data_IF_155338091316
#
_entry.id   IF_155338091316
#
_cell.length_a   1.000
_cell.length_b   1.000
_cell.length_c   1.000
_cell.angle_alpha   90.00
_cell.angle_beta   90.00
_cell.angle_gamma   90.00
#
_symmetry.space_group_name_H-M   'P 1'
#
loop_
_entity.id
_entity.type
_entity.pdbx_description
1 polymer ?
#
# COMPACT_ATOMS: atom_id res chain seq x y z
N UNK A 1 9.01 -10.41 4.78
CA UNK A 1 7.86 -9.69 6.10
C UNK A 1 7.98 -9.71 7.21
N UNK A 2 8.08 -8.94 8.37
CA UNK A 2 7.41 -9.80 9.47
C UNK A 2 6.09 -10.19 9.60
N UNK A 3 5.70 -10.88 10.66
CA UNK A 3 3.90 -11.33 10.52
C UNK A 3 2.94 -10.19 10.21
N UNK A 4 2.89 -9.01 10.59
CA UNK A 4 2.09 -8.45 10.61
C UNK A 4 2.49 -7.37 9.31
N UNK A 5 3.57 -7.34 8.79
CA UNK A 5 3.63 -6.77 7.69
C UNK A 5 3.25 -7.42 6.17
N UNK A 6 3.58 -8.50 6.81
CA UNK A 6 3.24 -9.65 5.53
C UNK A 6 1.28 -9.96 5.87
N UNK A 7 0.55 -9.79 6.71
CA UNK A 7 -1.07 -9.95 6.75
C UNK A 7 -1.31 -8.34 6.24
N UNK A 8 -0.71 -7.58 6.56
CA UNK A 8 -1.32 -6.35 5.82
C UNK A 8 -0.95 -6.27 4.26
N UNK A 9 0.25 -6.80 4.02
CA UNK A 9 0.29 -6.82 2.19
C UNK A 9 -0.60 -8.35 1.98
N UNK A 10 -1.30 -9.32 2.24
CA UNK A 10 -1.66 -10.21 1.91
C UNK A 10 -3.42 -9.58 2.10
N UNK A 11 -3.52 -8.87 2.96
CA UNK A 11 -4.87 -8.00 3.09
C UNK A 11 -5.15 -7.54 2.03
N UNK A 12 -3.92 -6.66 1.44
CA UNK A 12 -4.33 -5.64 0.21
C UNK A 12 -3.90 -6.32 -1.53
N UNK A 13 -3.05 -7.52 -1.26
CA UNK A 13 -3.05 -8.26 -2.25
C UNK A 13 -4.44 -8.63 -2.61
N UNK A 14 -5.27 -9.60 -2.09
CA UNK A 14 -6.70 -10.12 -1.77
C UNK A 14 -7.56 -9.86 -2.64
N UNK A 15 -7.37 -7.53 -1.80
CA UNK A 15 -8.38 -6.60 -2.24
C UNK A 15 -7.95 -6.49 -3.97
N UNK A 16 -7.03 -6.51 -3.92
CA UNK A 16 -6.41 -6.00 -5.85
C UNK A 16 -6.82 -7.07 -6.68
N UNK A 17 -6.63 -8.50 -6.47
CA UNK A 17 -7.13 -9.57 -6.63
C UNK A 17 -8.84 -9.82 -6.94
N UNK A 18 -9.53 -9.61 -5.91
CA UNK A 18 -10.21 -9.33 -6.53
C UNK A 18 -11.21 -8.11 -6.79
N UNK A 19 -10.97 -7.13 -7.05
CA UNK A 19 -10.89 -6.00 -7.63
C UNK A 19 -10.34 -6.68 -9.79
N UNK A 20 -9.36 -6.74 -9.83
CA UNK A 20 -8.83 -7.30 -11.26
C UNK A 20 -9.56 -8.32 -11.66
N UNK A 21 -10.21 -9.43 -10.86
CA UNK A 21 -11.29 -10.23 -11.06
C UNK A 21 -12.43 -9.87 -11.47
N UNK A 22 -12.79 -8.53 -11.65
CA UNK A 22 -14.14 -8.04 -11.88
C UNK A 22 -15.51 -8.07 -11.09
N UNK A 23 -14.59 -7.91 -9.83
CA UNK A 23 -15.41 -8.07 -8.46
C UNK A 23 -15.75 -6.60 -8.10
N UNK A 24 -16.19 -6.70 -6.90
CA UNK A 24 -16.66 -5.22 -6.46
C UNK A 24 -16.24 -5.67 -4.98
N UNK A 25 -15.42 -5.79 -4.58
CA UNK A 25 -14.79 -5.74 -2.71
C UNK A 25 -14.99 -4.09 -2.39
N UNK A 26 -16.38 -4.21 -1.18
CA UNK A 26 -15.87 -2.91 -0.57
C UNK A 26 -14.52 -2.17 -0.22
N UNK A 27 -14.52 -0.66 -0.02
CA UNK A 27 -13.67 -0.14 -0.03
C UNK A 27 -12.87 -0.68 1.01
N UNK A 28 -11.30 -1.17 0.77
CA UNK A 28 -10.56 -1.13 1.78
C UNK A 28 -10.04 -0.10 2.59
N UNK A 29 -10.81 -0.25 4.10
CA UNK A 29 -10.17 0.89 4.65
C UNK A 29 -9.12 0.52 6.18
N UNK A 30 -7.90 0.66 6.03
CA UNK A 30 -6.83 -0.19 6.88
C UNK A 30 -5.66 1.19 7.42
N UNK A 31 -5.73 0.93 8.61
CA UNK A 31 -4.75 1.52 9.33
C UNK A 31 -3.72 0.94 9.99
N UNK A 32 -2.31 1.27 9.56
CA UNK A 32 -0.80 0.23 9.67
C UNK A 32 -0.30 0.53 11.19
N UNK A 33 -0.63 0.88 12.03
CA UNK A 33 0.06 1.31 13.20
C UNK A 33 1.06 0.48 13.53
N UNK A 34 1.76 1.17 14.72
CA UNK A 34 3.28 0.35 15.33
C UNK A 34 3.70 1.51 15.51
N UNK A 35 4.78 1.17 16.14
CA UNK A 35 6.16 2.16 16.89
C UNK A 35 6.85 2.55 15.93
N UNK A 36 7.54 3.84 15.67
CA UNK A 36 8.78 4.28 14.95
C UNK A 36 9.75 3.35 14.22
N UNK A 37 10.33 2.85 13.25
CA UNK A 37 11.14 2.03 13.14
C UNK A 37 10.37 0.78 12.34
N UNK A 38 9.14 -0.05 13.03
CA UNK A 38 8.85 -0.91 12.60
C UNK A 38 8.68 -1.66 11.50
N UNK A 39 8.96 -0.50 10.50
CA UNK A 39 9.25 -0.82 9.09
C UNK A 39 8.11 -0.88 8.40
N UNK A 40 7.16 -0.07 8.58
CA UNK A 40 5.66 0.33 7.65
C UNK A 40 5.90 0.82 6.48
N UNK A 41 7.44 1.26 6.51
CA UNK A 41 7.44 2.25 4.89
C UNK A 41 7.69 0.80 4.05
N UNK A 42 8.35 -0.66 4.87
CA UNK A 42 8.58 -2.08 3.75
C UNK A 42 7.70 -2.70 3.37
N UNK A 43 6.04 -2.00 4.27
CA UNK A 43 4.72 -2.56 3.78
C UNK A 43 4.48 -1.43 2.29
N UNK A 44 4.46 -0.30 2.47
CA UNK A 44 4.35 0.30 1.43
C UNK A 44 4.98 0.01 0.03
N UNK A 45 6.34 -0.24 0.30
CA UNK A 45 7.53 -0.33 -0.70
C UNK A 45 7.24 -1.55 -1.44
N UNK A 46 6.41 -2.53 -1.00
CA UNK A 46 6.58 -4.19 -1.04
C UNK A 46 5.04 -4.63 -1.52
N UNK A 47 3.92 -3.74 -1.85
CA UNK A 47 2.32 -3.22 -2.05
C UNK A 47 2.84 -2.42 -3.14
N UNK A 48 3.83 -1.20 -3.44
CA UNK A 48 3.67 -0.47 -4.58
C UNK A 48 4.63 -1.62 -6.14
N UNK A 49 5.99 -2.38 -5.47
CA UNK A 49 6.60 -3.55 -6.15
C UNK A 49 5.36 -4.32 -6.73
N UNK A 50 4.74 -4.51 -5.87
CA UNK A 50 3.39 -5.92 -6.27
C UNK A 50 2.47 -5.27 -7.30
N UNK A 51 2.15 -3.97 -7.13
CA UNK A 51 1.47 -3.16 -8.59
C UNK A 51 1.90 -3.18 -9.08
N UNK A 52 3.05 -2.60 -9.27
CA UNK A 52 3.69 -2.18 -10.89
C UNK A 52 4.44 -3.82 -11.12
N UNK A 53 4.41 -5.06 -10.91
CA UNK A 53 5.10 -6.54 -11.26
C UNK A 53 3.76 -7.09 -12.07
N UNK A 54 2.36 -6.15 -11.45
CA UNK A 54 1.19 -6.64 -12.05
C UNK A 54 0.76 -5.82 -13.43
N UNK A 55 1.52 -4.62 -13.72
CA UNK A 55 1.07 -3.92 -14.46
C UNK A 55 0.26 -2.52 -13.78
N UNK A 56 -0.17 -2.55 -12.64
CA UNK A 56 -1.26 -1.97 -12.17
C UNK A 56 -0.87 -0.53 -11.60
N UNK A 57 0.17 0.30 -11.73
CA UNK A 57 0.50 1.13 -11.17
C UNK A 57 -0.15 2.41 -10.90
N UNK A 58 -1.55 2.54 -12.09
CA UNK A 58 -2.50 3.19 -11.89
C UNK A 58 -3.57 3.05 -11.26
N UNK A 59 -3.38 2.28 -10.17
CA UNK A 59 -4.63 1.50 -9.34
C UNK A 59 -4.32 2.20 -7.96
N UNK A 60 -2.64 2.33 -7.93
CA UNK A 60 -2.08 2.83 -6.36
C UNK A 60 -1.41 4.27 -6.61
N UNK A 61 -2.39 4.29 -5.34
CA UNK A 61 -2.39 6.16 -4.86
C UNK A 61 -1.51 6.28 -4.01
N UNK A 62 -0.59 6.58 -3.90
CA UNK A 62 0.00 7.62 -2.61
C UNK A 62 0.38 8.49 -2.07
N UNK A 63 -0.23 8.69 -0.87
CA UNK A 63 -0.06 10.29 -0.62
C UNK A 63 0.52 10.50 0.86
N UNK A 64 1.02 11.40 1.51
CA UNK A 64 1.14 12.05 2.62
C UNK A 64 1.47 13.28 2.94
N UNK A 65 1.20 13.49 4.29
CA UNK A 65 0.91 14.90 4.64
C UNK A 65 2.71 16.16 4.64
N UNK A 66 3.60 15.27 4.50
CA UNK A 66 5.08 16.40 4.24
C UNK A 66 5.30 15.75 3.21
N UNK A 67 6.42 17.13 2.04
CA UNK A 67 7.26 16.42 0.84
C UNK A 67 8.32 15.53 1.12
N UNK A 68 8.58 15.60 2.45
CA UNK A 68 9.85 14.47 2.66
C UNK A 68 8.93 13.22 2.81
N UNK A 69 7.80 12.88 3.08
CA UNK A 69 7.12 11.89 3.79
C UNK A 69 6.62 11.30 2.22
N UNK A 70 6.50 12.47 1.55
CA UNK A 70 5.32 12.30 0.10
C UNK A 70 6.58 11.56 -0.94
N UNK A 71 7.73 12.44 -0.70
CA UNK A 71 9.11 10.96 -1.60
C UNK A 71 9.16 10.35 -0.95
N UNK A 72 9.63 9.91 0.31
CA UNK A 72 9.76 8.77 0.62
C UNK A 72 9.13 7.54 0.39
N UNK A 73 7.55 7.47 -0.23
CA UNK A 73 6.88 6.52 -0.63
C UNK A 73 6.91 7.00 -2.10
N UNK A 74 7.38 7.78 -2.98
CA UNK A 74 7.71 8.46 -4.34
C UNK A 74 6.29 8.72 -4.67
N UNK A 75 5.12 9.24 -3.24
CA UNK A 75 3.78 9.92 -3.58
C UNK A 75 3.40 11.46 -3.55
N UNK A 76 2.50 11.77 -3.68
CA UNK A 76 2.16 13.00 -3.98
C UNK A 76 1.91 13.86 -2.31
N UNK A 77 1.89 14.82 -2.05
CA UNK A 77 1.46 15.82 -1.15
C UNK A 77 -0.17 15.92 -0.68
N UNK A 78 -0.99 15.23 0.32
CA UNK A 78 -2.30 15.96 0.66
C UNK A 78 -2.41 17.15 0.65
N UNK A 79 -2.19 18.24 -0.39
CA UNK A 79 -2.60 19.77 -0.40
C UNK A 79 -3.31 20.00 -1.49
#
# INVERSE_FOLDING_TARGET
>A
LKEDQRRAYEIIMWHLDETLSGREPPPLRMILYGEGGTGKSRVIQTVTQAFASRGQTGLLLKAAYTGVAASLIDGKTLH
#
